data_IF_734258596464
#
_entry.id   IF_734258596464
#
_cell.length_a   1.000
_cell.length_b   1.000
_cell.length_c   1.000
_cell.angle_alpha   90.00
_cell.angle_beta   90.00
_cell.angle_gamma   90.00
#
_symmetry.space_group_name_H-M   'P 1'
#
loop_
_entity.id
_entity.type
_entity.pdbx_description
1 polymer ?
#
# COMPACT_ATOMS: atom_id res chain seq x y z
N UNK A 1 16.10 24.45 -20.94
CA UNK A 1 15.08 25.07 -19.61
C UNK A 1 14.02 23.79 -19.80
N UNK A 2 13.69 23.00 -19.16
CA UNK A 2 12.49 22.25 -18.88
C UNK A 2 11.82 22.70 -17.15
N UNK A 3 11.69 23.74 -16.91
CA UNK A 3 10.81 23.96 -15.84
C UNK A 3 9.95 22.32 -15.42
N UNK A 4 10.75 22.04 -14.42
CA UNK A 4 10.00 20.70 -13.59
C UNK A 4 9.15 21.67 -12.24
N UNK A 5 8.14 21.51 -13.31
CA UNK A 5 6.86 22.17 -12.50
C UNK A 5 6.39 21.12 -11.51
N UNK A 6 7.12 20.92 -9.96
CA UNK A 6 6.37 20.25 -8.62
C UNK A 6 5.28 20.05 -8.59
N UNK A 7 4.63 19.12 -9.63
CA UNK A 7 2.92 18.86 -9.06
C UNK A 7 2.80 18.24 -7.86
N UNK A 8 1.89 19.24 -6.96
CA UNK A 8 1.62 18.59 -5.46
C UNK A 8 1.16 17.05 -5.93
N UNK A 9 1.72 16.23 -5.38
CA UNK A 9 1.21 15.12 -5.17
C UNK A 9 -0.21 14.46 -4.53
N UNK A 10 -0.65 13.77 -4.71
CA UNK A 10 -1.94 13.28 -4.07
C UNK A 10 -1.37 12.58 -2.58
N UNK A 11 -1.91 12.80 -1.51
CA UNK A 11 -2.05 11.87 -0.53
C UNK A 11 -3.15 10.93 -0.33
N UNK A 12 -2.98 9.53 -0.03
CA UNK A 12 -3.60 8.53 0.22
C UNK A 12 -3.51 8.11 1.19
N UNK A 13 -4.56 8.67 2.23
CA UNK A 13 -4.41 8.58 4.00
C UNK A 13 -5.58 7.09 4.15
N UNK A 14 -5.17 6.19 4.73
CA UNK A 14 -5.86 5.12 5.31
C UNK A 14 -5.31 4.24 6.75
N UNK A 15 -6.17 4.00 7.20
CA UNK A 15 -6.26 3.73 8.75
C UNK A 15 -7.01 1.69 8.34
N UNK A 16 -5.98 1.12 9.11
CA UNK A 16 -6.22 -0.34 9.05
C UNK A 16 -7.51 -0.28 10.56
N UNK A 17 -8.56 -0.88 10.51
CA UNK A 17 -9.25 -1.45 11.61
C UNK A 17 -9.09 -2.62 12.19
N UNK A 18 -9.53 -2.80 13.49
CA UNK A 18 -8.98 -3.69 14.37
C UNK A 18 -9.90 -5.18 13.93
N UNK A 19 -10.20 -5.31 13.11
CA UNK A 19 -12.03 -6.12 12.17
C UNK A 19 -10.91 -6.46 10.95
N UNK A 20 -10.34 -5.96 10.39
CA UNK A 20 -9.92 -5.96 8.97
C UNK A 20 -8.82 -7.11 9.18
N UNK A 21 -9.11 -8.24 8.44
CA UNK A 21 -8.02 -9.45 7.96
C UNK A 21 -7.00 -8.31 6.68
N UNK A 22 -5.87 -9.04 6.29
CA UNK A 22 -5.02 -8.81 5.53
C UNK A 22 -5.52 -8.56 4.18
N UNK A 23 -6.98 -9.19 3.78
CA UNK A 23 -7.40 -9.16 2.13
C UNK A 23 -8.28 -7.56 2.39
N UNK A 24 -9.17 -7.88 3.33
CA UNK A 24 -9.76 -6.66 3.73
C UNK A 24 -8.64 -5.32 3.70
N UNK A 25 -7.76 -5.30 4.02
CA UNK A 25 -6.76 -4.26 4.37
C UNK A 25 -6.28 -4.50 2.52
N UNK A 26 -5.66 -5.13 2.08
CA UNK A 26 -5.22 -5.43 0.91
C UNK A 26 -5.49 -4.65 0.11
N UNK A 27 -6.97 -4.91 -0.34
CA UNK A 27 -8.00 -4.48 -1.43
C UNK A 27 -8.68 -2.83 -1.35
N UNK A 28 -8.45 -2.70 0.31
CA UNK A 28 -9.06 -1.08 0.72
C UNK A 28 -7.52 -0.53 -0.20
N UNK A 29 -6.50 -0.64 0.57
CA UNK A 29 -5.34 -0.12 -0.19
C UNK A 29 -5.00 -0.06 -1.68
N UNK A 30 -5.27 -1.30 -2.53
CA UNK A 30 -5.74 -1.14 -4.03
C UNK A 30 -6.21 -0.25 -4.11
N UNK A 31 -7.60 -0.54 -4.19
CA UNK A 31 -8.87 0.57 -4.33
C UNK A 31 -8.29 1.98 -4.07
N UNK A 32 -7.80 2.61 -3.06
CA UNK A 32 -7.57 3.92 -2.95
C UNK A 32 -6.27 4.05 -4.05
N UNK A 33 -5.10 3.33 -4.13
CA UNK A 33 -3.98 4.19 -5.16
C UNK A 33 -4.86 3.84 -6.80
N UNK A 34 -5.67 2.64 -7.07
CA UNK A 34 -6.48 3.27 -8.21
C UNK A 34 -7.13 4.16 -8.29
N UNK A 35 -7.70 4.82 -7.34
CA UNK A 35 -8.31 6.04 -7.13
C UNK A 35 -7.90 7.17 -7.25
N UNK A 36 -6.72 7.06 -6.55
CA UNK A 36 -5.60 8.30 -6.72
C UNK A 36 -5.02 8.36 -8.12
N UNK A 37 -5.12 7.01 -9.15
CA UNK A 37 -5.03 7.26 -10.39
C UNK A 37 -5.91 7.78 -11.09
N UNK A 38 -7.10 7.60 -10.92
CA UNK A 38 -8.38 7.60 -11.85
C UNK A 38 -8.33 9.31 -11.52
N UNK A 39 -8.63 10.07 -10.36
CA UNK A 39 -8.32 11.15 -9.96
C UNK A 39 -7.52 12.08 -10.44
N UNK A 40 -6.22 11.78 -10.49
CA UNK A 40 -4.68 12.68 -10.52
C UNK A 40 -4.15 11.62 -11.84
N UNK A 41 -4.18 11.46 -13.15
CA UNK A 41 -3.90 10.52 -13.44
C UNK A 41 -2.17 10.97 -13.74
N UNK A 42 -1.72 9.94 -13.66
CA UNK A 42 0.28 10.09 -13.19
C UNK A 42 0.63 11.07 -12.09
N UNK A 43 0.02 11.40 -11.56
CA UNK A 43 0.33 12.18 -10.07
C UNK A 43 0.84 11.69 -9.32
N UNK A 44 1.92 12.41 -8.26
CA UNK A 44 2.94 11.34 -7.08
C UNK A 44 1.45 10.80 -6.40
N UNK A 45 1.98 9.65 -5.80
CA UNK A 45 1.06 8.96 -4.64
C UNK A 45 1.87 8.76 -3.50
N UNK A 46 1.62 9.44 -2.46
CA UNK A 46 1.95 9.57 -1.01
C UNK A 46 1.34 8.37 -0.32
N UNK A 47 1.06 6.84 0.18
CA UNK A 47 0.81 6.37 1.29
C UNK A 47 1.18 6.55 2.93
N UNK A 48 0.27 6.91 3.33
CA UNK A 48 0.13 7.12 4.90
C UNK A 48 -0.92 6.30 5.76
N UNK A 49 -0.06 4.87 5.78
CA UNK A 49 -0.72 4.18 6.84
C UNK A 49 -0.93 4.12 7.95
N UNK A 50 -1.98 4.41 8.74
CA UNK A 50 -2.10 3.58 10.54
C UNK A 50 -2.95 2.33 10.19
N UNK A 51 -2.78 1.90 11.68
CA UNK A 51 -3.15 0.13 12.06
C UNK A 51 -3.66 0.60 13.07
N UNK A 52 -5.02 0.32 13.72
CA UNK A 52 -5.23 0.20 15.05
C UNK A 52 -5.58 -1.27 15.37
N UNK A 53 -4.61 -1.89 16.35
CA UNK A 53 -5.31 -3.19 16.97
C UNK A 53 -4.24 -3.90 16.31
N UNK A 54 -4.12 -4.89 15.75
CA UNK A 54 -3.43 -5.79 15.22
C UNK A 54 -2.04 -6.04 16.28
N UNK A 55 -2.08 -6.13 17.39
CA UNK A 55 -0.83 -6.12 18.22
C UNK A 55 -0.61 -7.93 18.55
N UNK A 56 0.47 -8.37 18.55
CA UNK A 56 1.07 -10.12 18.78
C UNK A 56 1.54 -9.37 20.49
N UNK A 57 1.55 -10.70 21.28
CA UNK A 57 1.97 -10.66 22.47
C UNK A 57 3.36 -9.86 22.86
N UNK A 58 3.73 -9.60 21.77
CA UNK A 58 5.11 -8.30 22.32
C UNK A 58 4.96 -7.13 22.29
N UNK A 59 3.86 -6.68 21.69
CA UNK A 59 3.46 -5.12 21.45
C UNK A 59 4.12 -4.83 19.99
N UNK A 60 4.39 -5.74 19.02
CA UNK A 60 4.79 -5.53 17.39
C UNK A 60 3.51 -5.97 16.77
N UNK A 61 3.48 -5.77 15.36
CA UNK A 61 2.14 -6.04 14.51
C UNK A 61 2.31 -7.55 14.50
N UNK A 62 0.59 -7.69 14.49
CA UNK A 62 0.36 -9.16 14.53
C UNK A 62 1.01 -9.57 13.18
N UNK A 63 1.24 -11.27 12.70
CA UNK A 63 1.78 -11.43 11.21
C UNK A 63 0.68 -10.78 9.91
N UNK A 64 -0.35 -10.95 9.87
CA UNK A 64 -1.03 -10.00 9.25
C UNK A 64 -0.85 -9.07 8.75
N UNK A 65 -0.98 -7.80 9.77
CA UNK A 65 0.19 -6.85 9.59
C UNK A 65 1.03 -6.26 9.05
N UNK A 66 2.17 -7.19 9.72
CA UNK A 66 3.51 -6.91 9.23
C UNK A 66 3.64 -7.47 7.98
N UNK A 67 3.22 -8.52 7.52
CA UNK A 67 2.63 -9.17 6.04
C UNK A 67 2.54 -7.75 5.08
N UNK A 68 0.94 -7.59 5.38
CA UNK A 68 0.72 -6.37 4.80
C UNK A 68 1.52 -5.55 4.74
N UNK A 69 2.52 -4.68 5.30
CA UNK A 69 3.33 -3.71 5.40
C UNK A 69 4.51 -4.41 4.47
N UNK A 70 5.23 -5.62 5.07
CA UNK A 70 6.51 -5.68 4.57
C UNK A 70 6.13 -6.42 3.43
N UNK A 71 5.69 -7.26 2.73
CA UNK A 71 5.07 -8.03 1.92
C UNK A 71 4.29 -7.36 0.65
N UNK A 72 3.02 -6.81 1.17
CA UNK A 72 2.37 -6.27 0.51
C UNK A 72 2.58 -5.09 -0.26
N UNK A 73 2.61 -4.03 0.71
CA UNK A 73 2.67 -2.88 0.66
C UNK A 73 4.65 -2.62 -0.02
N UNK A 74 5.42 -2.74 0.95
CA UNK A 74 6.68 -2.86 0.20
C UNK A 74 7.13 -3.55 -1.35
N UNK A 75 6.99 -4.19 -0.91
CA UNK A 75 7.03 -6.12 -2.30
C UNK A 75 6.10 -5.71 -3.33
N UNK A 76 4.89 -5.68 -3.15
CA UNK A 76 3.80 -5.58 -4.36
C UNK A 76 3.62 -3.85 -4.66
N UNK A 77 3.01 -3.63 -3.75
CA UNK A 77 2.03 -1.63 -3.65
C UNK A 77 2.97 -0.70 -4.40
N UNK A 78 4.23 -1.00 -3.90
CA UNK A 78 5.60 0.21 -3.99
C UNK A 78 5.90 0.41 -5.44
N UNK A 79 5.30 -0.31 -6.51
CA UNK A 79 5.75 0.27 -7.67
C UNK A 79 4.80 1.20 -8.05
N UNK A 80 3.75 1.27 -7.55
CA UNK A 80 2.64 2.56 -7.56
C UNK A 80 2.73 3.54 -6.87
N UNK A 81 3.25 3.81 -5.84
CA UNK A 81 3.52 4.80 -4.98
C UNK A 81 4.97 5.64 -5.07
N UNK A 82 4.93 6.79 -4.86
CA UNK A 82 6.02 7.62 -4.72
C UNK A 82 6.63 7.20 -3.21
N UNK A 83 6.00 7.20 -2.40
CA UNK A 83 6.82 7.12 -1.01
C UNK A 83 5.43 6.07 -0.40
N UNK A 84 5.67 5.32 0.43
CA UNK A 84 4.41 5.04 1.58
C UNK A 84 5.11 5.32 3.24
N UNK A 85 4.30 5.48 4.19
CA UNK A 85 4.56 6.06 5.66
C UNK A 85 3.56 4.48 5.85
N UNK A 86 4.13 3.99 6.62
CA UNK A 86 3.53 2.85 7.41
C UNK A 86 4.22 2.56 8.67
N UNK A 87 3.53 1.85 9.76
CA UNK A 87 3.93 1.25 11.19
C UNK A 87 5.49 0.77 10.96
N UNK A 88 6.21 0.61 10.08
CA UNK A 88 7.35 0.05 9.70
C UNK A 88 8.26 0.98 9.67
N UNK A 89 7.91 2.20 9.01
CA UNK A 89 8.79 3.28 8.70
C UNK A 89 8.18 3.82 7.39
N UNK A 90 8.97 4.71 6.85
CA UNK A 90 8.78 5.76 5.32
C UNK A 90 9.61 5.25 4.92
N UNK A 91 9.62 4.60 3.51
CA UNK A 91 10.02 4.29 2.15
C UNK A 91 9.55 4.62 0.73
N UNK A 92 10.90 5.87 0.27
CA UNK A 92 10.49 6.27 -0.69
C UNK A 92 10.51 5.09 -1.73
N UNK A 93 10.12 5.22 -3.14
CA UNK A 93 10.36 4.35 -4.19
C UNK A 93 11.46 4.35 -4.89
N UNK A 94 12.42 3.23 -4.78
CA UNK A 94 13.19 3.76 -5.67
C UNK A 94 13.28 3.31 -7.64
N UNK A 95 12.24 3.20 -7.91
CA UNK A 95 12.17 2.81 -9.01
C UNK A 95 11.09 4.42 -9.71
N UNK A 96 10.92 4.95 -10.97
CA UNK A 96 9.94 6.00 -11.37
C UNK A 96 7.98 4.70 -10.89
N UNK A 97 7.65 5.65 -10.77
CA UNK A 97 6.31 5.29 -10.19
C UNK A 97 5.57 4.81 -11.64
N UNK A 98 4.91 4.15 -11.42
CA UNK A 98 4.30 3.18 -12.35
C UNK A 98 2.77 3.61 -12.35
N UNK A 99 2.19 3.78 -13.65
CA UNK A 99 0.74 4.58 -13.54
C UNK A 99 0.29 3.20 -14.22
N UNK A 100 0.37 2.56 -14.88
CA UNK A 100 -0.42 1.28 -15.13
C UNK A 100 -0.84 0.72 -13.94
N UNK A 101 -1.98 1.32 -13.41
CA UNK A 101 -2.40 0.08 -12.13
C UNK A 101 -3.91 -0.56 -12.49
N UNK A 102 -3.29 -1.89 -12.19
CA UNK A 102 -4.23 -2.89 -12.78
C UNK A 102 -5.87 -2.53 -12.37
N UNK A 103 -7.28 -3.12 -13.15
CA UNK A 103 -8.08 -2.59 -12.75
C UNK A 103 -8.79 -3.39 -11.46
N UNK A 104 -8.03 -4.91 -10.81
CA UNK A 104 -8.66 -5.52 -10.05
C UNK A 104 -7.12 -5.96 -9.38
N UNK A 105 -7.19 -6.46 -8.17
CA UNK A 105 -6.59 -7.37 -7.50
C UNK A 105 -6.87 -8.65 -7.57
N UNK A 106 -6.07 -9.82 -7.60
CA UNK A 106 -6.62 -10.69 -7.30
C UNK A 106 -5.65 -11.72 -6.57
N UNK A 107 -5.96 -12.21 -4.98
CA UNK A 107 -5.20 -12.90 -3.83
C UNK A 107 -5.68 -14.31 -4.36
N UNK A 108 -4.72 -15.21 -3.94
CA UNK A 108 -4.55 -16.70 -4.08
C UNK A 108 -4.34 -16.50 -2.59
N UNK A 109 -5.11 -18.02 -1.90
CA UNK A 109 -4.26 -18.04 -0.74
C UNK A 109 -3.26 -19.45 -1.63
N UNK A 110 -2.11 -19.85 -0.92
CA UNK A 110 -1.47 -21.12 -1.14
C UNK A 110 -2.23 -21.80 -1.59
N UNK A 111 -2.31 -23.35 -2.75
CA UNK A 111 -2.95 -24.20 -2.34
C UNK A 111 -2.18 -25.08 -1.44
N UNK A 112 -3.11 -25.44 -1.13
CA UNK A 112 -3.34 -26.90 0.23
C UNK A 112 -2.83 -27.96 -0.38
N UNK A 113 -1.85 -28.31 -1.78
CA UNK A 113 -1.38 -29.15 -2.12
C UNK A 113 -0.38 -29.19 -1.60
N UNK A 114 0.25 -28.78 0.08
CA UNK A 114 1.40 -29.63 0.49
C UNK A 114 0.46 -30.57 1.34
N UNK A 115 0.45 -31.61 1.07
CA UNK A 115 0.06 -33.35 1.65
C UNK A 115 0.80 -33.98 2.00
#
# INVERSE_FOLDING_TARGET
MSSMVERKGGVIYHCVQADDDFEAAAQSLFRLIRKAQEVDPGGPRYLCLDIEGHRNSKGGLDHDMFELCREFILGFLMRYLTEATTPLGRYGNSKPQDNAVPEKLQITPPDDTSA
#
